data_IF_366478215362
#
_entry.id   IF_366478215362
#
_cell.length_a   1.000
_cell.length_b   1.000
_cell.length_c   1.000
_cell.angle_alpha   90.00
_cell.angle_beta   90.00
_cell.angle_gamma   90.00
#
_symmetry.space_group_name_H-M   'P 1'
#
loop_
_entity.id
_entity.type
_entity.pdbx_description
1 polymer ?
#
# COMPACT_ATOMS: atom_id res chain seq x y z
N UNK A 1 4.35 6.07 10.03
CA UNK A 1 3.56 4.55 11.12
C UNK A 1 3.49 5.47 12.40
N UNK A 2 1.96 4.35 12.99
CA UNK A 2 1.68 4.63 14.18
C UNK A 2 2.90 4.73 15.52
N UNK A 3 4.15 3.91 15.57
CA UNK A 3 5.25 3.81 16.08
C UNK A 3 5.98 5.32 15.79
N UNK A 4 5.98 5.48 14.85
CA UNK A 4 7.08 7.22 14.83
C UNK A 4 6.18 8.31 15.82
N UNK A 5 4.70 7.87 14.99
CA UNK A 5 4.32 9.29 15.78
C UNK A 5 3.98 8.89 17.63
N UNK A 6 4.09 8.08 17.96
CA UNK A 6 4.22 7.70 19.59
C UNK A 6 5.19 7.99 20.16
N UNK A 7 6.37 7.66 18.70
CA UNK A 7 7.78 8.38 19.79
C UNK A 7 7.88 9.36 19.65
N UNK A 8 7.27 10.31 18.58
CA UNK A 8 7.48 11.63 18.21
C UNK A 8 6.85 12.45 20.03
N UNK A 9 5.16 11.93 19.92
CA UNK A 9 4.55 11.85 21.34
C UNK A 9 5.46 11.76 22.50
N UNK A 10 5.96 10.73 22.42
CA UNK A 10 6.74 10.35 24.13
C UNK A 10 7.86 11.30 24.16
N UNK A 11 8.86 11.89 23.03
CA UNK A 11 9.22 12.82 23.22
C UNK A 11 9.05 14.35 23.25
N UNK A 12 7.98 14.06 23.25
CA UNK A 12 7.04 15.72 23.21
C UNK A 12 7.56 16.33 21.99
N UNK A 13 7.40 15.90 20.94
CA UNK A 13 7.77 16.66 19.47
C UNK A 13 6.21 16.24 18.83
N UNK A 14 5.85 17.60 18.76
CA UNK A 14 4.38 18.37 17.80
C UNK A 14 5.14 17.81 16.54
N UNK A 15 4.58 16.94 15.62
CA UNK A 15 4.33 17.47 14.32
C UNK A 15 3.59 18.25 13.19
N UNK A 16 4.07 18.93 12.15
CA UNK A 16 2.86 19.25 11.70
C UNK A 16 3.25 18.11 9.84
N UNK A 17 1.62 17.15 9.59
CA UNK A 17 1.69 16.58 8.56
C UNK A 17 1.27 17.21 7.47
N UNK A 18 1.29 16.63 5.54
CA UNK A 18 1.13 17.19 4.71
C UNK A 18 0.74 16.02 3.65
N UNK A 19 -0.33 15.62 3.01
CA UNK A 19 -0.31 14.70 2.19
C UNK A 19 0.84 15.60 1.22
N UNK A 20 1.94 14.59 0.55
CA UNK A 20 2.01 15.17 -0.62
C UNK A 20 1.92 14.09 -1.89
N UNK A 21 1.27 12.81 -1.91
CA UNK A 21 0.89 11.99 -2.94
C UNK A 21 -0.05 11.03 -2.33
N UNK A 22 -0.74 10.34 -3.53
CA UNK A 22 -1.08 9.31 -3.60
C UNK A 22 -0.28 7.76 -3.85
N UNK A 23 -0.95 7.08 -3.02
CA UNK A 23 -0.13 5.68 -3.20
C UNK A 23 -1.20 4.71 -3.26
N UNK A 24 -1.27 3.20 -3.87
CA UNK A 24 -2.29 1.99 -3.23
C UNK A 24 -1.88 1.06 -2.63
N UNK A 25 -2.38 0.40 -1.84
CA UNK A 25 -2.03 -0.70 -1.33
C UNK A 25 -2.80 -2.20 -2.18
N UNK A 26 -1.80 -2.72 -2.72
CA UNK A 26 -2.12 -3.65 -4.30
C UNK A 26 -2.28 -5.28 -3.80
N UNK A 27 -2.46 -6.00 -4.15
CA UNK A 27 -2.14 -7.72 -4.26
C UNK A 27 -1.99 -7.88 -5.45
N UNK A 28 -1.18 -9.14 -5.56
CA UNK A 28 0.39 -9.35 -6.24
C UNK A 28 -0.47 -11.06 -6.29
N UNK A 29 -0.16 -11.45 -7.81
CA UNK A 29 -0.11 -12.61 -8.46
C UNK A 29 0.79 -13.20 -9.56
N UNK A 30 1.30 -14.35 -9.42
CA UNK A 30 1.89 -15.31 -10.61
C UNK A 30 1.38 -14.60 -12.19
N UNK A 31 2.40 -14.50 -12.55
CA UNK A 31 1.45 -13.89 -14.28
C UNK A 31 0.41 -15.22 -14.64
N UNK A 32 1.23 -16.46 -14.37
CA UNK A 32 0.14 -17.61 -15.11
C UNK A 32 -0.93 -17.48 -14.27
N UNK A 33 -1.13 -17.16 -13.17
CA UNK A 33 -2.43 -17.07 -12.19
C UNK A 33 -3.61 -16.79 -13.15
N UNK A 34 -4.66 -17.65 -13.28
CA UNK A 34 -5.97 -17.24 -13.91
C UNK A 34 -6.56 -16.12 -13.33
N UNK A 35 -6.37 -15.91 -12.04
CA UNK A 35 -7.53 -14.88 -11.30
C UNK A 35 -6.68 -13.31 -11.90
N UNK A 36 -7.88 -12.79 -11.74
CA UNK A 36 -7.52 -11.39 -12.00
C UNK A 36 -7.72 -10.30 -11.48
N UNK A 37 -9.00 -10.55 -10.67
CA UNK A 37 -10.02 -9.77 -9.54
C UNK A 37 -9.87 -10.67 -8.57
N UNK A 38 -10.36 -10.23 -7.02
CA UNK A 38 -10.91 -10.90 -5.82
C UNK A 38 -11.51 -9.31 -5.28
N UNK A 39 -12.65 -10.19 -5.10
CA UNK A 39 -13.56 -9.27 -3.64
C UNK A 39 -12.50 -8.98 -2.48
N UNK A 40 -13.27 -7.82 -1.32
CA UNK A 40 -12.72 -7.48 -0.36
C UNK A 40 -12.68 -9.23 0.47
N UNK A 41 -13.75 -9.40 0.44
CA UNK A 41 -14.22 -10.64 1.50
C UNK A 41 -13.51 -11.63 1.30
N UNK A 42 -12.96 -12.16 -0.08
CA UNK A 42 -12.58 -13.10 -1.04
C UNK A 42 -11.03 -13.21 -0.45
N UNK A 43 -10.46 -12.06 -0.07
CA UNK A 43 -8.80 -11.57 0.16
C UNK A 43 -8.94 -11.78 1.42
N UNK A 44 -9.60 -11.43 2.57
CA UNK A 44 -10.23 -11.73 3.52
C UNK A 44 -10.24 -13.13 4.27
N UNK A 45 -10.82 -14.00 3.53
CA UNK A 45 -11.27 -15.56 3.47
C UNK A 45 -9.71 -16.34 3.10
N UNK A 46 -9.17 -15.88 2.67
CA UNK A 46 -7.24 -16.14 2.02
C UNK A 46 -6.54 -16.03 3.41
N UNK A 47 -6.54 -14.75 3.54
CA UNK A 47 -5.51 -14.43 4.67
C UNK A 47 -6.04 -14.94 5.82
N UNK A 48 -7.57 -15.42 6.61
CA UNK A 48 -8.15 -15.78 7.44
C UNK A 48 -8.04 -17.92 7.39
N UNK A 49 -7.93 -18.16 6.32
CA UNK A 49 -7.44 -19.36 5.70
C UNK A 49 -8.78 -20.26 5.87
N UNK A 50 -9.99 -19.34 5.51
CA UNK A 50 -11.14 -20.15 5.13
C UNK A 50 -11.15 -20.50 3.39
N UNK A 51 -10.52 -19.99 2.87
CA UNK A 51 -10.22 -20.42 1.62
C UNK A 51 -8.88 -20.26 1.48
N UNK A 52 -8.77 -21.95 0.57
CA UNK A 52 -7.09 -22.56 0.73
C UNK A 52 -7.15 -22.72 -0.95
N UNK A 53 -8.32 -22.94 -1.40
CA UNK A 53 -7.48 -23.50 -3.00
C UNK A 53 -8.18 -22.20 -4.00
N UNK A 54 -7.60 -22.06 -4.74
CA UNK A 54 -7.55 -20.81 -6.23
C UNK A 54 -8.89 -21.08 -6.97
N UNK A 55 -9.56 -22.46 -7.01
CA UNK A 55 -10.33 -22.97 -7.98
C UNK A 55 -11.75 -22.21 -6.54
N UNK A 56 -11.60 -21.99 -5.48
CA UNK A 56 -12.91 -21.23 -4.39
C UNK A 56 -12.68 -19.73 -5.40
N UNK A 57 -12.00 -19.28 -5.77
CA UNK A 57 -12.30 -17.53 -6.01
C UNK A 57 -11.94 -17.97 -7.24
N UNK A 58 -12.14 -19.02 -8.57
CA UNK A 58 -11.99 -19.47 -10.18
C UNK A 58 -10.78 -19.18 -10.52
N UNK A 59 -9.91 -19.49 -9.92
CA UNK A 59 -8.06 -20.00 -10.48
C UNK A 59 -8.66 -21.31 -10.57
N UNK A 60 -7.23 -22.18 -10.29
CA UNK A 60 -6.64 -23.47 -10.92
C UNK A 60 -6.99 -24.61 -9.02
N UNK A 61 -7.28 -25.72 -9.63
CA UNK A 61 -6.87 -26.66 -8.66
C UNK A 61 -5.97 -26.55 -7.86
N UNK A 62 -5.57 -26.10 -6.96
CA UNK A 62 -3.84 -25.50 -6.43
C UNK A 62 -4.01 -24.64 -5.22
N UNK A 63 -3.50 -25.22 -4.11
CA UNK A 63 -3.38 -24.60 -2.74
C UNK A 63 -3.16 -23.26 -2.78
N UNK A 64 -3.61 -22.43 -2.25
CA UNK A 64 -3.43 -20.67 -2.04
C UNK A 64 -1.93 -20.49 -0.91
N UNK A 65 -1.17 -19.94 -1.19
CA UNK A 65 0.35 -19.45 -0.81
C UNK A 65 -0.09 -18.06 -0.29
N UNK A 66 -0.68 -17.46 1.25
CA UNK A 66 -0.61 -16.07 1.03
C UNK A 66 0.17 -15.58 1.81
N UNK A 67 1.44 -14.86 1.22
CA UNK A 67 2.52 -14.17 1.69
C UNK A 67 2.07 -13.14 2.86
N UNK A 68 2.85 -13.06 3.53
CA UNK A 68 2.67 -11.92 4.53
C UNK A 68 4.19 -11.05 4.65
N UNK A 69 4.27 -10.05 5.50
CA UNK A 69 5.30 -9.22 6.03
C UNK A 69 5.33 -9.35 7.46
N UNK A 70 6.65 -9.31 7.97
CA UNK A 70 7.06 -9.29 8.78
C UNK A 70 6.51 -7.77 9.66
N UNK A 71 6.39 -8.26 11.07
CA UNK A 71 5.29 -7.13 11.98
C UNK A 71 5.50 -5.65 11.89
N UNK A 72 7.08 -5.73 11.58
CA UNK A 72 7.67 -4.00 11.49
C UNK A 72 7.26 -3.66 10.17
N UNK A 73 6.74 -4.15 9.44
CA UNK A 73 6.72 -3.33 8.07
C UNK A 73 5.36 -2.84 8.13
N UNK A 74 4.98 -1.97 7.17
CA UNK A 74 4.37 -0.54 7.04
C UNK A 74 3.47 -1.32 6.14
N UNK A 75 3.63 -1.88 5.56
CA UNK A 75 2.92 -2.83 4.53
C UNK A 75 1.85 -3.91 4.99
N UNK A 76 2.23 -4.71 6.57
CA UNK A 76 1.77 -5.57 7.45
C UNK A 76 0.77 -4.90 8.38
N UNK A 77 0.75 -3.22 8.57
CA UNK A 77 0.27 -2.96 9.39
C UNK A 77 -1.16 -2.00 8.44
N UNK A 78 -0.78 -1.94 7.05
CA UNK A 78 -2.05 -2.01 6.38
C UNK A 78 -2.60 -2.96 6.11
N UNK A 79 -1.84 -4.35 5.52
CA UNK A 79 -2.83 -5.60 6.03
C UNK A 79 -3.76 -5.73 6.59
N UNK A 80 -3.35 -5.47 7.59
CA UNK A 80 -4.23 -5.75 9.43
C UNK A 80 -5.41 -4.63 9.62
N UNK A 81 -4.97 -3.16 9.28
CA UNK A 81 -5.87 -2.48 9.76
C UNK A 81 -6.87 -1.88 8.36
N UNK A 82 -6.24 -1.72 7.15
CA UNK A 82 -7.49 -1.16 6.14
C UNK A 82 -8.32 -2.87 5.19
N UNK A 83 -7.30 -3.78 5.12
CA UNK A 83 -7.47 -5.12 4.74
C UNK A 83 -8.32 -5.90 5.79
N UNK A 84 -7.77 -6.47 7.10
CA UNK A 84 -8.51 -7.13 7.65
C UNK A 84 -9.37 -6.52 8.72
N UNK A 85 -9.47 -5.65 8.97
CA UNK A 85 -10.03 -4.58 9.86
C UNK A 85 -10.70 -5.59 11.39
N UNK A 86 -9.84 -5.93 12.07
CA UNK A 86 -10.09 -7.19 12.98
C UNK A 86 -9.90 -8.17 12.80
N UNK A 87 -9.84 -8.90 11.98
CA UNK A 87 -9.96 -10.05 11.60
C UNK A 87 -8.30 -10.71 11.67
N UNK A 88 -8.26 -11.82 12.32
CA UNK A 88 -7.05 -12.45 12.45
C UNK A 88 -6.08 -12.91 11.11
N UNK A 89 -5.57 -13.23 10.67
CA UNK A 89 -4.54 -13.67 10.16
C UNK A 89 -4.56 -15.34 10.65
N UNK A 90 -3.92 -16.03 9.67
CA UNK A 90 -3.48 -17.17 10.03
C UNK A 90 -2.18 -16.62 10.43
N UNK A 91 -1.51 -17.87 11.33
CA UNK A 91 -0.27 -17.83 11.61
C UNK A 91 0.35 -18.64 10.48
N UNK A 92 1.23 -18.27 9.50
CA UNK A 92 2.49 -18.97 8.62
C UNK A 92 3.47 -18.57 8.73
N UNK A 93 4.71 -18.87 9.19
CA UNK A 93 5.57 -18.08 9.55
C UNK A 93 6.67 -18.75 8.47
N UNK A 94 6.58 -19.82 7.43
CA UNK A 94 6.73 -19.84 6.16
C UNK A 94 6.62 -19.20 5.15
N UNK A 95 5.42 -18.40 5.37
CA UNK A 95 4.94 -17.09 4.17
C UNK A 95 5.48 -16.12 4.73
N UNK A 96 5.84 -15.27 5.82
CA UNK A 96 6.79 -14.20 6.12
C UNK A 96 7.88 -13.63 4.97
N UNK A 97 7.59 -13.02 4.28
CA UNK A 97 8.39 -12.12 3.51
C UNK A 97 8.80 -10.65 4.20
N UNK A 98 10.48 -10.85 3.71
CA UNK A 98 11.05 -9.87 4.49
C UNK A 98 11.97 -8.83 3.42
N UNK A 99 11.94 -7.35 3.77
CA UNK A 99 12.24 -6.09 2.85
C UNK A 99 11.23 -6.42 1.91
N UNK A 100 11.33 -4.78 0.80
CA UNK A 100 10.52 -4.59 -0.28
C UNK A 100 10.74 -5.25 -1.28
N UNK A 101 11.43 -6.11 -1.59
CA UNK A 101 11.37 -7.15 -2.85
C UNK A 101 10.91 -8.43 -2.50
N UNK A 102 10.91 -8.68 -0.94
CA UNK A 102 10.41 -10.07 -0.61
C UNK A 102 9.33 -10.49 -1.51
N UNK A 103 7.78 -9.91 -1.58
CA UNK A 103 7.10 -10.34 -2.29
C UNK A 103 7.23 -11.27 -3.11
N UNK A 104 8.14 -10.03 -4.05
CA UNK A 104 8.05 -10.08 -5.55
C UNK A 104 8.87 -11.27 -5.47
N UNK A 105 10.10 -11.76 -4.71
CA UNK A 105 10.81 -12.92 -4.92
C UNK A 105 10.43 -14.39 -4.82
N UNK A 106 9.20 -14.52 -4.01
CA UNK A 106 8.80 -15.12 -3.27
C UNK A 106 6.92 -15.72 -4.86
N UNK A 107 6.76 -14.80 -5.34
CA UNK A 107 5.98 -15.17 -6.58
C UNK A 107 6.65 -15.48 -7.56
N UNK A 108 7.93 -15.48 -7.55
CA UNK A 108 8.50 -15.66 -9.11
C UNK A 108 9.02 -17.32 -8.66
N UNK A 109 8.85 -17.89 -7.41
CA UNK A 109 9.68 -18.96 -6.96
C UNK A 109 8.19 -19.91 -6.51
N UNK A 110 7.09 -19.17 -6.38
CA UNK A 110 5.91 -19.93 -5.93
C UNK A 110 4.91 -19.57 -7.03
N UNK A 111 4.20 -20.42 -8.07
CA UNK A 111 3.35 -20.24 -9.10
C UNK A 111 1.88 -19.70 -8.09
N UNK A 112 1.46 -20.48 -6.66
CA UNK A 112 0.30 -20.97 -6.34
C UNK A 112 0.21 -19.37 -5.30
N UNK A 113 1.40 -18.69 -5.20
CA UNK A 113 1.61 -17.33 -4.37
C UNK A 113 0.22 -16.85 -4.19
N UNK A 114 0.08 -15.29 -3.35
CA UNK A 114 -0.67 -14.28 -3.36
C UNK A 114 0.62 -13.40 -2.26
N UNK A 115 0.71 -12.35 -2.92
CA UNK A 115 1.13 -11.46 -1.78
C UNK A 115 0.90 -10.02 -1.70
N UNK A 116 1.02 -9.45 -0.96
CA UNK A 116 0.44 -7.42 -1.07
C UNK A 116 2.05 -6.50 -1.37
N UNK A 117 1.62 -5.44 -1.72
CA UNK A 117 2.77 -4.40 -1.85
C UNK A 117 2.34 -3.15 -2.32
N UNK A 118 3.03 -2.20 -2.15
CA UNK A 118 2.31 -0.72 -2.67
C UNK A 118 2.34 -0.19 -3.82
N UNK A 119 1.51 -0.11 -4.90
CA UNK A 119 1.56 0.00 -5.90
C UNK A 119 2.67 0.66 -6.66
N UNK A 120 3.20 1.52 -6.31
CA UNK A 120 4.39 2.33 -6.50
C UNK A 120 5.78 1.06 -6.56
N UNK A 121 5.73 0.46 -5.78
CA UNK A 121 6.62 -0.89 -6.36
C UNK A 121 6.95 -1.35 -7.05
N UNK A 122 5.38 -1.96 -7.11
CA UNK A 122 4.89 -2.93 -8.37
C UNK A 122 5.37 -2.27 -9.76
N UNK A 123 5.16 -1.29 -10.14
CA UNK A 123 5.34 -0.26 -10.76
C UNK A 123 6.82 -0.11 -11.01
N UNK A 124 7.63 -0.08 -10.56
CA UNK A 124 9.12 -0.41 -10.43
C UNK A 124 9.87 -1.69 -11.24
N UNK A 125 9.30 -3.02 -9.87
CA UNK A 125 9.44 -4.40 -9.69
C UNK A 125 9.08 -4.98 -10.76
N UNK A 126 7.72 -4.80 -11.16
CA UNK A 126 7.25 -5.38 -12.38
C UNK A 126 7.64 -4.56 -13.76
N UNK A 127 8.24 -3.17 -14.21
CA UNK A 127 7.98 -2.72 -15.25
C UNK A 127 8.29 -3.98 -16.53
N UNK A 128 9.28 -4.29 -16.16
CA UNK A 128 10.49 -4.87 -17.32
C UNK A 128 10.40 -6.65 -17.09
N UNK A 129 9.73 -7.27 -16.42
CA UNK A 129 9.12 -7.99 -15.91
C UNK A 129 7.93 -8.75 -15.46
N UNK A 130 7.23 -9.84 -16.80
CA UNK A 130 6.31 -10.56 -17.17
C UNK A 130 5.96 -11.71 -15.84
N UNK A 131 6.29 -11.91 -15.14
CA UNK A 131 6.42 -13.21 -13.85
C UNK A 131 5.55 -12.69 -12.87
N UNK A 132 4.81 -11.30 -12.47
CA UNK A 132 3.85 -11.13 -11.82
C UNK A 132 2.77 -10.11 -11.90
N UNK A 133 1.53 -10.14 -11.49
CA UNK A 133 0.76 -9.34 -11.89
C UNK A 133 -0.22 -8.66 -10.94
N UNK A 134 -0.42 -7.66 -10.91
CA UNK A 134 -1.50 -6.86 -9.75
C UNK A 134 -2.95 -7.58 -10.26
N UNK A 135 -3.62 -7.83 -9.05
CA UNK A 135 -5.12 -8.49 -9.47
C UNK A 135 -6.08 -7.12 -9.16
N UNK A 136 -7.44 -7.30 -9.46
CA UNK A 136 -8.75 -5.85 -9.09
C UNK A 136 -9.10 -6.61 -7.72
N UNK A 137 -9.33 -5.70 -7.18
CA UNK A 137 -10.44 -5.36 -5.90
C UNK A 137 -12.06 -4.45 -6.47
N UNK A 138 -12.92 -5.61 -6.15
CA UNK A 138 -14.44 -5.40 -6.21
C UNK A 138 -14.69 -4.88 -7.89
N UNK A 139 -13.63 -6.04 -8.71
CA UNK A 139 -13.83 -5.00 -10.50
C UNK A 139 -13.34 -3.55 -10.42
N UNK A 140 -12.10 -3.20 -9.59
CA UNK A 140 -11.58 -2.12 -9.72
C UNK A 140 -10.33 -2.37 -9.73
N UNK A 141 -9.27 -1.76 -11.16
CA UNK A 141 -7.58 -2.50 -11.26
C UNK A 141 -6.82 -1.35 -10.30
N UNK A 142 -5.99 -1.55 -9.67
CA UNK A 142 -4.86 -0.21 -9.40
C UNK A 142 -4.39 -0.12 -10.71
N UNK A 143 -5.11 1.07 -11.08
CA UNK A 143 -3.94 1.90 -12.10
C UNK A 143 -3.50 3.31 -11.66
N UNK A 144 -3.36 4.36 -12.19
CA UNK A 144 -2.80 5.43 -11.73
C UNK A 144 -4.30 6.11 -11.81
N UNK A 145 -5.06 6.28 -12.55
CA UNK A 145 -6.52 6.64 -12.90
C UNK A 145 -7.09 6.52 -11.72
N UNK A 146 -7.63 4.85 -11.59
CA UNK A 146 -8.35 4.37 -10.05
C UNK A 146 -7.56 5.03 -9.42
N UNK A 147 -6.82 5.05 -8.82
CA UNK A 147 -6.02 5.67 -7.51
C UNK A 147 -6.07 7.12 -7.39
N UNK A 148 -6.00 7.62 -8.61
CA UNK A 148 -5.72 9.23 -8.55
C UNK A 148 -7.44 9.81 -8.31
N UNK A 149 -8.44 9.02 -8.27
CA UNK A 149 -9.83 9.85 -8.64
C UNK A 149 -10.60 8.64 -7.50
N UNK A 150 -9.68 8.25 -6.70
CA UNK A 150 -10.32 7.05 -5.48
C UNK A 150 -11.41 6.06 -5.50
N UNK A 151 -11.14 5.65 -6.55
CA UNK A 151 -12.25 4.78 -6.74
C UNK A 151 -11.43 3.11 -6.24
N UNK A 152 -10.05 3.19 -6.55
CA UNK A 152 -9.94 1.91 -6.13
C UNK A 152 -9.19 1.78 -4.26
N UNK A 153 -9.72 0.67 -3.70
CA UNK A 153 -10.35 0.49 -2.78
C UNK A 153 -9.62 1.04 -1.66
N UNK A 154 -8.57 0.88 -1.68
CA UNK A 154 -6.67 0.75 -0.81
C UNK A 154 -6.02 1.88 -1.21
N UNK A 155 -6.58 2.93 -0.79
CA UNK A 155 -5.39 4.38 -1.09
C UNK A 155 -5.13 4.51 0.12
N UNK A 156 -3.99 4.64 -0.04
CA UNK A 156 -2.83 5.30 1.36
C UNK A 156 -2.36 6.40 0.30
N UNK A 157 -1.88 7.70 1.43
CA UNK A 157 -1.11 8.83 1.13
C UNK A 157 -0.05 8.74 1.70
N UNK A 158 0.97 9.85 0.79
CA UNK A 158 2.24 9.62 1.58
C UNK A 158 2.42 11.01 1.92
N UNK A 159 2.90 11.32 3.47
CA UNK A 159 3.21 12.37 3.91
C UNK A 159 4.33 13.00 4.11
N UNK A 160 4.66 14.34 3.86
CA UNK A 160 5.93 14.89 4.86
C UNK A 160 5.36 15.33 5.88
N UNK A 161 6.50 15.18 6.76
CA UNK A 161 6.48 15.77 8.33
C UNK A 161 7.63 16.63 9.33
N UNK A 162 6.94 17.92 9.47
CA UNK A 162 8.41 18.74 10.13
C UNK A 162 7.54 18.86 11.22
N UNK A 163 8.30 19.28 12.45
CA UNK A 163 8.50 19.48 13.62
C UNK A 163 7.43 21.10 13.76
N UNK A 164 6.87 21.19 14.75
CA UNK A 164 5.78 21.98 14.99
C UNK A 164 6.21 23.52 15.03
N UNK A 165 7.67 23.11 15.65
CA UNK A 165 8.54 24.21 16.06
C UNK A 165 9.67 24.80 14.90
N UNK A 166 9.19 24.34 13.46
CA UNK A 166 10.52 24.72 12.95
C UNK A 166 10.57 25.98 12.63
N UNK A 167 11.86 26.58 12.19
CA UNK A 167 11.74 28.00 11.28
C UNK A 167 11.17 27.75 10.28
N UNK A 168 10.16 28.52 10.27
CA UNK A 168 9.97 28.53 8.86
C UNK A 168 10.38 29.40 7.21
N UNK A 169 11.63 30.20 8.05
CA UNK A 169 13.12 30.21 7.20
C UNK A 169 13.52 29.45 6.73
N UNK A 170 13.90 28.31 7.20
CA UNK A 170 14.36 27.47 7.17
C UNK A 170 14.48 26.39 5.77
N UNK A 171 15.24 25.87 4.62
CA UNK A 171 15.05 24.74 4.06
C UNK A 171 14.40 23.75 4.19
N UNK A 172 14.48 23.41 5.41
CA UNK A 172 13.58 22.08 5.53
C UNK A 172 11.75 22.73 5.39
N UNK A 173 11.32 23.52 6.05
CA UNK A 173 10.15 24.24 5.90
C UNK A 173 10.17 24.44 4.35
N UNK A 174 10.45 25.37 3.84
CA UNK A 174 11.00 25.50 2.20
C UNK A 174 10.19 24.58 1.32
N UNK A 175 10.81 23.35 1.58
CA UNK A 175 11.21 22.11 1.13
C UNK A 175 9.54 21.10 1.31
N UNK A 176 9.51 21.58 2.70
CA UNK A 176 7.92 20.58 3.21
C UNK A 176 6.68 21.60 2.17
N UNK A 177 6.91 23.13 2.18
CA UNK A 177 6.08 23.79 1.76
C UNK A 177 6.12 23.67 0.06
N UNK A 178 7.43 23.08 -0.64
CA UNK A 178 7.39 23.16 -2.29
C UNK A 178 6.80 21.97 -2.52
N UNK A 179 6.63 21.09 -1.68
CA UNK A 179 6.02 19.63 -1.87
C UNK A 179 4.48 19.41 -2.99
N UNK A 180 3.81 20.48 -2.28
CA UNK A 180 2.54 20.47 -1.88
C UNK A 180 1.95 21.88 -3.43
N UNK A 181 3.31 22.64 -3.38
CA UNK A 181 2.76 23.22 -5.02
C UNK A 181 2.77 22.88 -6.14
N UNK A 182 2.27 23.29 -7.06
CA UNK A 182 2.09 22.83 -9.35
C UNK A 182 3.68 22.16 -9.25
N UNK A 183 4.63 23.05 -9.01
CA UNK A 183 5.91 22.73 -9.05
C UNK A 183 6.21 21.22 -8.37
N UNK A 184 6.03 21.20 -7.29
CA UNK A 184 6.51 20.09 -6.29
C UNK A 184 5.82 18.65 -6.71
N UNK A 185 4.23 18.83 -7.10
CA UNK A 185 3.54 17.89 -7.84
C UNK A 185 4.08 17.43 -8.95
N UNK A 186 4.56 18.15 -9.94
CA UNK A 186 4.97 17.30 -10.81
C UNK A 186 6.25 16.25 -10.74
N UNK A 187 6.79 17.22 -9.86
CA UNK A 187 8.01 15.77 -9.42
C UNK A 187 7.85 14.57 -8.75
N UNK A 188 6.69 14.97 -7.77
CA UNK A 188 6.05 13.63 -7.08
C UNK A 188 4.94 12.67 -8.78
N UNK A 189 5.29 13.26 -9.60
CA UNK A 189 4.09 12.68 -10.50
C UNK A 189 5.80 12.17 -11.61
N UNK A 190 6.35 12.75 -11.96
CA UNK A 190 7.73 12.65 -12.66
C UNK A 190 8.31 11.29 -11.30
N UNK A 191 8.50 11.51 -10.21
CA UNK A 191 8.85 10.46 -9.46
C UNK A 191 7.87 8.68 -9.42
N UNK A 192 7.02 8.81 -10.02
CA UNK A 192 6.16 7.64 -10.42
C UNK A 192 4.94 7.54 -9.51
N UNK A 193 4.61 8.18 -8.29
CA UNK A 193 3.49 8.45 -7.23
C UNK A 193 2.63 9.14 -8.27
N UNK A 194 1.15 9.06 -7.21
CA UNK A 194 0.18 9.78 -7.90
C UNK A 194 0.49 11.05 -6.93
N UNK A 195 0.26 12.46 -7.96
CA UNK A 195 0.27 13.25 -7.32
C UNK A 195 -1.19 14.01 -6.41
N UNK A 196 -0.75 14.68 -4.99
CA UNK A 196 -2.37 15.15 -5.03
C UNK A 196 -3.22 16.12 -5.81
N UNK A 197 -4.54 16.23 -6.04
CA UNK A 197 -5.21 17.34 -6.71
C UNK A 197 -4.78 18.23 -6.15
N UNK A 198 -4.73 19.34 -7.53
CA UNK A 198 -4.19 20.77 -7.25
C UNK A 198 -5.67 21.10 -7.81
N UNK A 199 -5.85 21.92 -6.09
CA UNK A 199 -7.05 22.87 -5.80
C UNK A 199 -7.90 22.24 -4.76
N UNK A 200 -7.90 21.25 -4.01
CA UNK A 200 -8.27 21.74 -2.48
C UNK A 200 -7.33 22.04 -1.83
N UNK A 201 -8.41 22.94 -1.01
CA UNK A 201 -8.01 23.85 0.00
C UNK A 201 -8.15 22.79 0.72
N UNK A 202 -7.60 22.74 2.28
CA UNK A 202 -7.53 21.12 2.72
C UNK A 202 -8.57 20.83 3.32
N UNK A 203 -8.62 19.70 2.53
CA UNK A 203 -9.57 18.44 3.68
C UNK A 203 -9.63 18.84 5.05
N UNK A 204 -10.01 19.04 6.27
CA UNK A 204 -10.19 19.36 7.31
C UNK A 204 -9.62 17.71 8.32
N UNK A 205 -8.50 18.16 8.46
CA UNK A 205 -8.23 16.83 9.57
C UNK A 205 -9.55 15.83 10.67
N UNK A 206 -10.03 15.03 10.03
CA UNK A 206 -11.03 13.99 10.84
C UNK A 206 -10.09 14.42 11.99
N UNK A 207 -10.53 14.75 13.32
CA UNK A 207 -10.25 14.43 14.38
C UNK A 207 -11.03 13.17 14.75
N UNK A 208 -10.52 12.25 14.64
CA UNK A 208 -11.04 10.16 15.04
C UNK A 208 -10.89 10.87 16.70
N UNK A 209 -11.86 11.02 17.07
CA UNK A 209 -12.05 10.79 18.77
C UNK A 209 -11.92 9.67 19.43
#
# INVERSE_FOLDING_TARGET
SRDEKAYADDKGVSLIERPIGRDAFIFIVPEKNPVTNLTISQIQDIYTGKVRNWKEVGGNEATINPYIRDANSGSQEKMETMVMQGLTMIDWPEMITHGMAGPFFSLRMDENGIAFTPYFYYSIMARDETWAKSIGINGVEPNKENISNNTYPYISEIYAAVRSDVDKTSQAYKLFEFLTTTAGQKIVKESGYVPMPTGAEGSKSSQVR
#
